data_IF_467194938096
#
_entry.id   IF_467194938096
#
_cell.length_a   1.000
_cell.length_b   1.000
_cell.length_c   1.000
_cell.angle_alpha   90.00
_cell.angle_beta   90.00
_cell.angle_gamma   90.00
#
_symmetry.space_group_name_H-M   'P 1'
#
loop_
_entity.id
_entity.type
_entity.pdbx_description
1 polymer ?
#
# COMPACT_ATOMS: atom_id res chain seq x y z
N UNK A 1 32.30 -3.20 -4.99
CA UNK A 1 31.92 -4.86 -4.72
C UNK A 1 30.72 -4.60 -3.76
N UNK A 2 29.53 -5.22 -4.11
CA UNK A 2 28.74 -5.72 -3.23
C UNK A 2 28.82 -6.84 -2.81
N UNK A 3 28.72 -6.85 -1.31
CA UNK A 3 29.41 -8.41 -0.21
C UNK A 3 28.24 -9.04 0.10
N UNK A 4 26.88 -8.43 -0.06
CA UNK A 4 25.77 -9.17 0.45
C UNK A 4 24.98 -9.70 -1.01
N UNK A 5 24.62 -11.28 -1.09
CA UNK A 5 24.09 -11.74 -2.35
C UNK A 5 22.50 -11.58 -2.45
N UNK A 6 22.73 -10.86 -3.51
CA UNK A 6 20.78 -10.48 -4.04
C UNK A 6 19.85 -10.99 -3.37
N UNK A 7 19.80 -12.76 -3.19
CA UNK A 7 18.85 -13.40 -2.59
C UNK A 7 18.93 -12.74 -1.30
N UNK A 8 19.60 -12.43 -0.50
CA UNK A 8 19.84 -12.77 1.09
C UNK A 8 19.30 -11.22 1.06
N UNK A 9 19.14 -10.72 2.56
CA UNK A 9 18.76 -9.58 3.18
C UNK A 9 19.04 -9.64 4.70
N UNK A 10 19.73 -8.47 5.29
CA UNK A 10 19.84 -8.37 6.75
C UNK A 10 18.53 -7.77 7.69
N UNK A 11 17.52 -8.86 8.41
CA UNK A 11 16.92 -8.73 9.01
C UNK A 11 17.06 -7.96 10.60
N UNK A 12 16.54 -6.64 10.66
CA UNK A 12 16.79 -6.11 12.07
C UNK A 12 15.59 -6.71 12.75
N UNK A 13 15.33 -7.23 14.39
CA UNK A 13 14.32 -7.74 15.11
C UNK A 13 15.09 -7.30 16.28
N UNK A 14 13.71 -6.54 16.59
CA UNK A 14 14.10 -6.18 18.27
C UNK A 14 14.36 -6.98 19.17
N UNK A 15 15.90 -6.85 20.07
CA UNK A 15 16.11 -7.42 21.01
C UNK A 15 16.80 -9.02 20.36
N UNK A 16 17.29 -8.66 18.77
CA UNK A 16 18.16 -10.15 18.24
C UNK A 16 19.37 -9.56 17.58
N UNK A 17 20.18 -10.09 17.37
CA UNK A 17 21.02 -10.01 16.66
C UNK A 17 20.82 -9.55 15.23
N UNK A 18 21.45 -8.99 14.59
CA UNK A 18 21.21 -8.65 13.24
C UNK A 18 21.30 -10.56 12.78
N UNK A 19 20.21 -10.78 11.54
CA UNK A 19 20.14 -11.99 11.05
C UNK A 19 20.18 -11.90 9.49
N UNK A 20 20.69 -12.50 8.86
CA UNK A 20 20.90 -12.48 7.15
C UNK A 20 19.11 -14.27 7.09
N UNK A 21 18.62 -13.23 6.57
CA UNK A 21 17.83 -14.53 5.92
C UNK A 21 17.32 -13.94 4.21
N UNK A 22 16.89 -14.76 3.81
CA UNK A 22 16.34 -14.81 2.09
C UNK A 22 15.08 -14.04 1.94
N UNK A 23 15.23 -12.81 0.87
CA UNK A 23 13.98 -12.33 0.30
C UNK A 23 13.12 -13.42 -0.19
N UNK A 24 12.23 -13.01 0.58
CA UNK A 24 10.77 -13.41 -0.15
C UNK A 24 10.77 -13.43 -1.77
N UNK A 25 10.31 -14.82 -2.43
CA UNK A 25 10.69 -14.86 -3.81
C UNK A 25 8.91 -14.31 -4.44
N UNK A 26 9.07 -12.84 -5.06
CA UNK A 26 7.82 -12.85 -5.48
C UNK A 26 7.02 -13.24 -6.08
N UNK A 27 7.79 -13.92 -6.82
CA UNK A 27 7.09 -14.77 -7.94
C UNK A 27 6.22 -15.93 -8.01
N UNK A 28 6.22 -16.11 -6.96
CA UNK A 28 5.33 -17.06 -5.63
C UNK A 28 4.21 -16.35 -5.18
N UNK A 29 3.99 -15.22 -4.90
CA UNK A 29 3.13 -14.35 -4.49
C UNK A 29 1.66 -14.78 -4.60
N UNK A 30 0.71 -15.32 -3.83
CA UNK A 30 -0.61 -15.29 -5.00
C UNK A 30 -0.94 -14.61 -5.15
N UNK A 31 -0.61 -13.59 -5.71
CA UNK A 31 -1.23 -12.36 -6.33
C UNK A 31 -0.25 -11.28 -7.70
N UNK A 32 0.62 -12.51 -7.61
CA UNK A 32 1.84 -11.96 -8.77
C UNK A 32 1.39 -11.34 -10.10
N UNK A 33 0.06 -12.22 -10.68
CA UNK A 33 -1.03 -12.04 -11.77
C UNK A 33 -1.10 -11.02 -11.89
N UNK A 34 -1.47 -9.84 -10.97
CA UNK A 34 -1.52 -8.60 -10.88
C UNK A 34 -0.45 -7.78 -11.24
N UNK A 35 0.96 -8.02 -11.24
CA UNK A 35 1.82 -7.28 -11.57
C UNK A 35 2.22 -7.44 -12.92
N UNK A 36 3.34 -6.60 -12.95
CA UNK A 36 4.00 -6.65 -14.64
C UNK A 36 4.45 -8.30 -14.99
N UNK A 37 5.33 -8.61 -13.67
CA UNK A 37 5.70 -9.86 -13.72
C UNK A 37 5.65 -10.81 -14.59
N UNK A 38 3.99 -10.79 -13.41
CA UNK A 38 2.92 -11.47 -13.61
C UNK A 38 1.61 -11.83 -14.73
N UNK A 39 2.38 -10.74 -16.12
CA UNK A 39 1.35 -10.50 -16.89
C UNK A 39 0.27 -9.46 -16.86
N UNK A 40 -0.24 -8.75 -15.95
CA UNK A 40 -0.60 -7.67 -15.86
C UNK A 40 0.02 -6.15 -16.67
N UNK A 41 -0.68 -5.34 -17.00
CA UNK A 41 -0.38 -3.93 -17.47
C UNK A 41 0.80 -3.13 -16.37
N UNK A 42 1.67 -2.65 -17.15
CA UNK A 42 2.58 -1.73 -15.81
C UNK A 42 1.64 -0.39 -15.65
N UNK A 43 2.15 -0.11 -14.51
CA UNK A 43 2.14 1.17 -14.19
C UNK A 43 2.14 2.31 -14.74
N UNK A 44 1.52 3.01 -15.29
CA UNK A 44 2.20 3.91 -15.79
C UNK A 44 1.54 5.33 -15.33
N UNK A 45 2.48 6.21 -14.89
CA UNK A 45 2.44 7.36 -14.28
C UNK A 45 2.29 8.31 -15.00
N UNK A 46 1.10 9.18 -14.99
CA UNK A 46 1.46 10.34 -15.78
C UNK A 46 1.38 11.50 -14.70
N UNK A 47 2.53 12.00 -14.92
CA UNK A 47 2.90 13.38 -14.08
C UNK A 47 1.52 14.18 -14.38
N UNK A 48 1.27 15.08 -12.89
CA UNK A 48 -0.03 16.23 -13.22
C UNK A 48 -1.18 15.42 -12.90
N UNK A 49 -1.83 14.26 -13.49
CA UNK A 49 -2.57 13.51 -12.56
C UNK A 49 -2.75 13.52 -11.43
N UNK A 50 -4.07 14.47 -11.18
CA UNK A 50 -4.06 13.94 -9.71
C UNK A 50 -5.22 12.98 -9.44
N UNK A 51 -4.70 11.92 -8.84
CA UNK A 51 -5.65 10.70 -8.37
C UNK A 51 -6.81 10.91 -6.94
N UNK A 52 -6.83 12.06 -6.64
CA UNK A 52 -7.82 12.59 -5.67
C UNK A 52 -9.30 12.09 -6.28
N UNK A 53 -10.12 11.07 -5.12
CA UNK A 53 -11.05 10.70 -5.73
C UNK A 53 -12.13 11.94 -4.88
N UNK A 54 -13.20 12.99 -5.35
CA UNK A 54 -14.14 14.05 -4.40
C UNK A 54 -14.38 12.91 -3.27
N UNK A 55 -14.07 13.32 -1.53
CA UNK A 55 -14.87 12.75 -0.80
C UNK A 55 -16.06 12.45 -1.00
N UNK A 56 -16.71 13.27 -1.50
CA UNK A 56 -18.67 13.08 -1.33
C UNK A 56 -18.97 13.70 -3.26
N UNK A 57 -20.15 13.02 -3.48
CA UNK A 57 -20.49 13.11 -4.49
C UNK A 57 -20.90 14.50 -4.64
N UNK A 58 -21.47 15.48 -3.64
CA UNK A 58 -22.28 16.81 -3.82
C UNK A 58 -21.11 17.58 -2.95
N UNK A 59 -21.29 18.65 -3.66
CA UNK A 59 -20.70 19.80 -2.35
C UNK A 59 -20.73 20.23 -1.29
N UNK A 60 -19.75 20.27 -0.51
CA UNK A 60 -20.33 20.93 1.12
C UNK A 60 -19.94 22.58 0.86
N UNK A 61 -20.75 23.35 0.44
CA UNK A 61 -20.55 24.69 0.70
C UNK A 61 -20.46 25.27 1.72
N UNK A 62 -21.23 25.07 3.08
CA UNK A 62 -21.31 25.51 4.39
C UNK A 62 -21.55 24.74 5.39
N UNK A 63 -20.94 25.27 6.66
CA UNK A 63 -21.44 24.26 7.94
C UNK A 63 -22.86 24.06 7.77
N UNK A 64 -23.68 24.49 7.79
CA UNK A 64 -25.33 24.15 7.31
C UNK A 64 -25.67 22.83 6.16
N UNK A 65 -24.51 22.30 5.70
CA UNK A 65 -25.01 21.57 4.85
C UNK A 65 -24.44 20.08 5.87
N UNK A 66 -24.26 20.12 7.16
CA UNK A 66 -23.48 19.11 7.76
C UNK A 66 -24.62 18.62 8.94
N UNK A 67 -24.93 17.46 8.74
CA UNK A 67 -26.00 16.62 9.69
C UNK A 67 -25.07 15.85 10.31
N UNK A 68 -24.79 16.48 12.34
CA UNK A 68 -24.66 15.54 13.13
C UNK A 68 -25.86 14.08 13.43
N UNK A 69 -24.92 12.91 13.41
CA UNK A 69 -25.87 11.81 13.87
C UNK A 69 -25.41 11.41 15.31
N UNK A 70 -26.08 11.58 15.99
CA UNK A 70 -26.01 10.96 17.35
C UNK A 70 -26.13 9.46 17.22
N UNK A 71 -25.14 8.26 17.26
CA UNK A 71 -25.14 6.98 17.55
C UNK A 71 -25.68 6.89 18.88
N UNK A 72 -27.10 5.75 18.64
CA UNK A 72 -27.67 5.03 19.82
C UNK A 72 -26.66 4.01 20.20
N UNK A 73 -26.21 4.25 21.66
CA UNK A 73 -25.50 3.01 21.56
C UNK A 73 -26.83 2.09 21.98
N UNK A 74 -26.75 1.28 21.16
CA UNK A 74 -28.25 0.23 21.37
C UNK A 74 -27.82 -1.10 21.97
N UNK A 75 -28.04 -0.76 23.65
CA UNK A 75 -27.50 -2.03 24.77
C UNK A 75 -28.00 -3.37 24.93
#
# INVERSE_FOLDING_TARGET
>A
MRTLDNRNAILLIRGEAPVIDAKYPLEKHPNIKFTEDGGAKPYVHIPGLDYSLDDLDFPVDSLDDIEIIELEETP
#
